data_IF_838038865560
#
_entry.id   IF_838038865560
#
_cell.length_a   1.000
_cell.length_b   1.000
_cell.length_c   1.000
_cell.angle_alpha   90.00
_cell.angle_beta   90.00
_cell.angle_gamma   90.00
#
_symmetry.space_group_name_H-M   'P 1'
#
loop_
_entity.id
_entity.type
_entity.pdbx_description
1 polymer ?
#
# COMPACT_ATOMS: atom_id res chain seq x y z
N UNK A 1 -23.00 40.21 -59.91
CA UNK A 1 -23.93 41.49 -59.33
C UNK A 1 -24.03 41.32 -58.10
N UNK A 2 -23.22 41.93 -57.24
CA UNK A 2 -22.87 42.95 -56.94
C UNK A 2 -22.28 42.57 -55.57
N UNK A 3 -21.22 43.16 -55.24
CA UNK A 3 -20.22 44.15 -54.81
C UNK A 3 -20.68 44.96 -54.35
N UNK A 4 -20.05 44.79 -52.77
CA UNK A 4 -19.94 45.84 -52.44
C UNK A 4 -18.59 45.73 -51.14
N UNK A 5 -17.97 45.90 -50.93
CA UNK A 5 -16.59 46.24 -49.65
C UNK A 5 -17.15 47.22 -49.47
N UNK A 6 -16.21 47.61 -47.63
CA UNK A 6 -15.90 48.72 -47.02
C UNK A 6 -14.65 48.28 -46.04
N UNK A 7 -13.60 49.02 -46.39
CA UNK A 7 -12.54 49.55 -45.90
C UNK A 7 -12.79 50.20 -44.49
N UNK A 8 -11.74 50.34 -43.51
CA UNK A 8 -11.27 51.67 -42.75
C UNK A 8 -11.65 51.34 -41.24
N UNK A 9 -10.46 51.36 -40.68
CA UNK A 9 -8.92 52.34 -40.07
C UNK A 9 -8.18 51.77 -39.29
N UNK A 10 -6.95 51.92 -39.05
CA UNK A 10 -5.79 51.58 -37.84
C UNK A 10 -6.45 52.79 -36.91
N UNK A 11 -6.22 52.72 -36.31
CA UNK A 11 -5.96 53.40 -34.62
C UNK A 11 -4.79 52.72 -33.41
N UNK A 12 -3.52 52.90 -33.55
CA UNK A 12 -2.75 52.34 -32.70
C UNK A 12 -2.75 53.29 -31.49
N UNK A 13 -2.42 52.49 -30.22
CA UNK A 13 -2.01 53.12 -29.05
C UNK A 13 -1.42 52.26 -28.56
N UNK A 14 -0.12 52.74 -28.23
CA UNK A 14 0.85 52.05 -26.83
C UNK A 14 0.54 52.13 -25.77
N UNK A 15 0.50 51.08 -25.02
CA UNK A 15 0.67 51.63 -23.60
C UNK A 15 0.87 50.22 -22.98
N UNK A 16 2.19 50.34 -22.88
CA UNK A 16 3.23 49.33 -21.91
C UNK A 16 3.13 49.24 -20.52
N UNK A 17 2.53 48.58 -19.49
CA UNK A 17 1.97 48.40 -17.54
C UNK A 17 3.07 46.95 -18.03
N UNK A 18 3.93 46.69 -17.08
CA UNK A 18 4.58 45.80 -16.41
C UNK A 18 3.51 45.62 -15.21
N UNK A 19 3.18 44.40 -15.26
CA UNK A 19 2.58 43.82 -13.87
C UNK A 19 3.28 42.05 -13.44
N UNK A 20 4.13 42.79 -12.34
CA UNK A 20 4.83 41.89 -11.67
C UNK A 20 3.78 41.10 -10.60
N UNK A 21 3.46 39.65 -11.31
CA UNK A 21 2.71 38.50 -10.39
C UNK A 21 3.71 38.08 -9.06
N UNK A 22 3.74 39.06 -7.76
CA UNK A 22 4.14 38.00 -6.88
C UNK A 22 3.27 36.83 -6.55
N UNK A 23 4.11 35.56 -6.21
CA UNK A 23 3.48 34.72 -6.01
C UNK A 23 3.15 34.25 -4.26
N UNK A 24 1.99 34.45 -3.56
CA UNK A 24 1.59 34.42 -2.90
C UNK A 24 1.70 32.77 -2.03
N UNK A 25 3.02 32.48 -1.12
CA UNK A 25 3.09 31.09 -0.59
C UNK A 25 2.19 31.33 1.09
N UNK A 26 0.85 30.66 0.95
CA UNK A 26 0.07 30.75 1.87
C UNK A 26 0.07 29.70 2.97
N UNK A 27 1.43 30.17 3.94
CA UNK A 27 1.83 29.14 4.82
C UNK A 27 0.76 29.08 6.29
N UNK A 28 0.27 28.12 6.15
CA UNK A 28 -1.35 27.77 7.50
C UNK A 28 -0.08 27.10 8.86
N UNK A 29 0.00 28.28 9.75
CA UNK A 29 0.43 27.87 10.95
C UNK A 29 -0.12 27.02 11.90
N UNK A 30 0.21 26.18 12.72
CA UNK A 30 -0.92 25.39 13.19
C UNK A 30 -1.01 26.79 14.79
N UNK A 31 -2.49 26.66 15.19
CA UNK A 31 -3.19 27.01 15.91
C UNK A 31 -2.93 26.16 17.33
N UNK A 32 -2.51 26.77 18.71
CA UNK A 32 -2.27 26.11 19.78
C UNK A 32 -3.38 26.29 20.00
N UNK A 33 -3.75 25.10 21.31
CA UNK A 33 -4.30 24.63 22.42
C UNK A 33 -4.53 26.13 23.54
N UNK A 34 -5.78 25.83 23.11
CA UNK A 34 -6.64 26.70 24.75
C UNK A 34 -6.96 26.16 25.98
N UNK A 35 -6.01 26.66 26.68
CA UNK A 35 -5.91 25.81 28.08
C UNK A 35 -7.25 27.23 28.64
N UNK A 36 -8.15 26.05 29.13
CA UNK A 36 -9.18 26.59 30.52
C UNK A 36 -9.16 26.22 31.39
N UNK A 37 -8.40 26.82 32.40
CA UNK A 37 -8.64 26.87 33.50
C UNK A 37 -10.02 26.68 34.37
N UNK A 38 -9.99 26.45 35.64
CA UNK A 38 -10.85 26.33 36.65
C UNK A 38 -12.66 25.42 36.98
N UNK A 39 -12.02 24.86 38.22
CA UNK A 39 -13.10 24.05 39.25
C UNK A 39 -12.65 23.34 40.11
N UNK A 40 -12.07 24.12 41.45
CA UNK A 40 -12.32 23.37 42.60
C UNK A 40 -13.31 23.03 42.98
N UNK A 41 -12.71 21.29 43.59
CA UNK A 41 -13.74 20.99 44.68
C UNK A 41 -13.03 19.92 45.37
N UNK A 42 -12.77 20.06 46.52
CA UNK A 42 -12.29 19.55 47.87
C UNK A 42 -13.19 18.68 48.07
N UNK A 43 -12.51 17.00 48.55
CA UNK A 43 -13.26 16.70 49.91
C UNK A 43 -11.89 15.45 50.07
N UNK A 44 -11.30 16.31 51.45
CA UNK A 44 -11.10 15.11 52.56
C UNK A 44 -10.74 13.79 52.37
N UNK A 45 -9.42 14.27 53.40
CA UNK A 45 -8.87 12.84 54.31
C UNK A 45 -9.35 11.28 54.77
N UNK A 46 -8.98 10.28 54.86
CA UNK A 46 -9.01 9.33 55.71
C UNK A 46 -7.89 8.13 55.90
N UNK A 47 -7.21 8.66 56.71
CA UNK A 47 -5.57 7.82 57.01
C UNK A 47 -5.94 6.60 57.96
N UNK A 48 -5.53 5.03 57.28
CA UNK A 48 -5.44 4.33 58.35
C UNK A 48 -4.60 3.82 58.34
N UNK A 49 -3.50 3.29 58.95
CA UNK A 49 -1.97 3.11 59.21
C UNK A 49 -2.98 1.27 60.24
N UNK A 50 -1.93 0.44 59.51
CA UNK A 50 -1.23 -0.74 60.53
C UNK A 50 -0.58 -1.36 60.06
N UNK A 51 0.74 -1.34 60.71
CA UNK A 51 1.70 -2.43 60.88
C UNK A 51 1.54 -3.99 60.95
N UNK A 52 2.30 -4.70 60.26
CA UNK A 52 2.78 -6.02 60.84
C UNK A 52 3.69 -7.06 59.87
N UNK A 53 5.14 -6.78 60.14
CA UNK A 53 6.22 -7.13 60.73
C UNK A 53 6.11 -8.43 60.92
N UNK A 54 7.20 -9.91 59.98
CA UNK A 54 7.47 -10.49 61.21
C UNK A 54 7.98 -11.97 60.31
N UNK A 55 9.34 -11.82 59.84
CA UNK A 55 10.22 -12.42 59.90
C UNK A 55 10.07 -14.29 59.41
N UNK A 56 11.18 -13.85 57.99
CA UNK A 56 12.01 -15.50 57.75
C UNK A 56 12.55 -16.05 59.28
N UNK A 57 13.09 -17.13 59.65
CA UNK A 57 14.45 -17.83 58.82
C UNK A 57 14.56 -19.37 58.63
N UNK A 58 15.55 -19.42 57.98
CA UNK A 58 16.45 -20.50 58.01
C UNK A 58 16.34 -22.19 57.70
N UNK A 59 17.15 -22.39 57.29
CA UNK A 59 18.03 -23.54 57.53
C UNK A 59 17.55 -25.33 57.64
N UNK A 60 17.70 -26.26 57.58
CA UNK A 60 18.51 -26.93 58.00
C UNK A 60 18.72 -28.52 56.92
N UNK A 61 20.11 -28.33 56.41
CA UNK A 61 20.33 -29.78 56.52
C UNK A 61 20.21 -30.97 56.99
N UNK A 62 20.40 -32.46 56.81
CA UNK A 62 20.55 -33.18 57.39
C UNK A 62 20.79 -34.64 56.49
N UNK A 63 21.61 -35.74 56.55
CA UNK A 63 22.31 -36.51 55.32
C UNK A 63 21.74 -37.60 56.42
N UNK A 64 21.49 -38.56 55.60
CA UNK A 64 21.11 -40.32 56.60
C UNK A 64 21.21 -41.46 55.48
N UNK A 65 22.28 -41.99 55.04
CA UNK A 65 22.40 -43.39 54.09
C UNK A 65 21.59 -44.58 54.53
N UNK A 66 21.05 -45.28 53.68
CA UNK A 66 21.66 -46.90 53.14
C UNK A 66 20.82 -47.92 53.45
N UNK A 67 20.96 -48.13 52.44
CA UNK A 67 20.76 -49.78 52.02
C UNK A 67 19.48 -50.55 51.87
N UNK A 68 19.04 -51.57 51.10
CA UNK A 68 17.84 -52.35 50.88
C UNK A 68 17.35 -52.83 50.21
N UNK A 69 18.25 -54.30 49.41
CA UNK A 69 17.94 -55.09 48.07
C UNK A 69 16.70 -55.46 48.09
N UNK A 70 15.63 -55.61 46.93
CA UNK A 70 15.71 -56.66 46.28
C UNK A 70 14.38 -57.04 45.21
N UNK A 71 14.86 -57.01 43.79
CA UNK A 71 14.00 -58.25 42.78
C UNK A 71 12.95 -57.65 42.33
N UNK A 72 12.62 -57.60 40.93
CA UNK A 72 12.58 -57.40 39.73
C UNK A 72 11.35 -58.42 39.65
N UNK A 73 10.11 -58.20 38.89
CA UNK A 73 10.11 -58.07 37.50
C UNK A 73 9.06 -57.06 36.64
N UNK A 74 9.45 -56.93 35.75
CA UNK A 74 8.83 -56.56 34.44
C UNK A 74 7.15 -56.44 34.60
N UNK A 75 6.74 -54.81 33.94
CA UNK A 75 6.03 -54.46 33.18
C UNK A 75 6.42 -53.08 32.43
N UNK A 76 7.17 -53.33 31.02
CA UNK A 76 7.38 -52.33 29.85
C UNK A 76 6.58 -51.97 29.25
N UNK A 77 5.24 -50.74 29.66
CA UNK A 77 4.53 -50.09 29.17
C UNK A 77 5.37 -49.25 27.30
N UNK A 78 5.60 -49.47 26.58
CA UNK A 78 6.00 -48.53 25.29
C UNK A 78 4.74 -47.65 25.65
N UNK A 79 5.60 -46.26 25.77
CA UNK A 79 5.23 -45.03 25.30
C UNK A 79 5.49 -45.19 23.80
N UNK A 80 3.91 -45.50 22.95
CA UNK A 80 4.32 -44.90 21.56
C UNK A 80 4.04 -43.96 21.31
N UNK A 81 5.46 -43.31 20.68
CA UNK A 81 5.73 -41.67 20.34
C UNK A 81 4.90 -41.71 18.71
N UNK A 82 4.14 -41.09 19.14
CA UNK A 82 3.37 -40.34 17.78
C UNK A 82 4.31 -40.25 17.38
N UNK A 83 4.40 -40.63 16.29
CA UNK A 83 5.38 -40.18 14.58
C UNK A 83 4.35 -39.08 13.87
N UNK A 84 4.52 -37.86 14.45
CA UNK A 84 3.86 -36.28 13.31
C UNK A 84 4.70 -36.97 12.06
N UNK A 85 3.86 -37.60 11.15
CA UNK A 85 4.50 -37.52 9.82
C UNK A 85 4.51 -36.23 9.08
N UNK A 86 6.07 -35.67 9.54
CA UNK A 86 6.29 -34.16 8.09
C UNK A 86 5.29 -34.49 7.39
N UNK A 87 4.70 -34.08 6.96
CA UNK A 87 4.03 -33.60 5.38
C UNK A 87 5.57 -33.35 4.83
N UNK A 88 5.93 -34.11 3.72
CA UNK A 88 6.61 -33.63 2.60
C UNK A 88 5.79 -32.69 1.77
N UNK A 89 5.82 -31.50 2.41
CA UNK A 89 5.92 -30.64 0.58
C UNK A 89 6.33 -31.16 -0.10
N UNK A 90 5.55 -31.38 -1.22
CA UNK A 90 5.86 -32.07 -2.53
C UNK A 90 6.74 -31.57 -3.16
N UNK A 91 7.83 -31.66 -3.72
CA UNK A 91 8.87 -31.15 -4.16
C UNK A 91 8.04 -30.50 -5.92
N UNK A 92 7.60 -29.56 -5.94
CA UNK A 92 7.63 -29.49 -7.49
C UNK A 92 8.27 -29.49 -8.71
N UNK A 93 7.37 -30.16 -9.31
CA UNK A 93 8.22 -30.66 -10.72
C UNK A 93 8.97 -29.52 -11.19
N UNK A 94 10.21 -29.15 -11.77
CA UNK A 94 10.81 -28.44 -12.30
C UNK A 94 10.56 -27.40 -13.23
N UNK A 95 10.43 -26.26 -13.40
CA UNK A 95 9.26 -25.45 -13.94
C UNK A 95 7.90 -25.37 -13.39
N UNK A 96 7.83 -25.81 -12.23
CA UNK A 96 6.27 -25.86 -11.68
C UNK A 96 6.18 -24.89 -10.49
N UNK A 97 5.33 -23.66 -10.34
CA UNK A 97 5.24 -23.21 -8.98
C UNK A 97 4.43 -24.16 -7.95
N UNK A 98 5.11 -23.76 -6.82
CA UNK A 98 4.37 -24.11 -5.44
C UNK A 98 3.22 -23.19 -4.85
N UNK A 99 2.08 -23.89 -3.84
CA UNK A 99 0.84 -23.57 -3.55
C UNK A 99 1.42 -23.61 -2.27
N UNK A 100 1.71 -22.54 -1.20
CA UNK A 100 1.22 -21.24 -1.64
C UNK A 100 2.99 -20.81 -3.00
N UNK A 101 2.55 -19.98 -3.76
CA UNK A 101 4.06 -19.53 -4.70
C UNK A 101 5.53 -19.72 -3.65
N UNK A 102 6.32 -20.53 -3.35
CA UNK A 102 7.70 -20.15 -2.68
C UNK A 102 8.98 -20.37 -3.89
N UNK A 103 8.73 -20.73 -5.39
CA UNK A 103 9.46 -21.10 -5.72
C UNK A 103 10.33 -19.80 -6.85
N UNK A 104 11.25 -19.26 -6.37
CA UNK A 104 12.03 -17.93 -7.33
C UNK A 104 11.89 -18.04 -8.63
N UNK A 105 11.31 -16.74 -8.99
CA UNK A 105 11.46 -16.74 -10.95
C UNK A 105 12.14 -17.24 -11.56
N UNK A 106 13.80 -16.80 -10.65
CA UNK A 106 14.79 -17.29 -11.80
C UNK A 106 14.63 -18.95 -12.08
N UNK A 107 13.70 -19.47 -11.43
CA UNK A 107 13.88 -21.20 -11.33
C UNK A 107 12.58 -21.23 -12.46
N UNK A 108 11.85 -20.77 -12.47
CA UNK A 108 10.53 -20.81 -13.69
C UNK A 108 11.04 -19.88 -14.93
N UNK A 109 11.72 -19.38 -14.64
CA UNK A 109 12.36 -18.38 -15.79
C UNK A 109 13.60 -18.14 -16.11
N UNK A 110 14.15 -19.60 -16.70
CA UNK A 110 15.80 -18.95 -16.17
C UNK A 110 16.15 -18.41 -17.46
N UNK A 111 15.65 -17.95 -18.63
CA UNK A 111 16.25 -16.83 -19.59
C UNK A 111 15.88 -15.88 -19.39
N UNK A 112 15.51 -15.42 -17.94
CA UNK A 112 15.04 -13.70 -17.44
C UNK A 112 13.55 -13.16 -18.00
N UNK A 113 13.23 -14.18 -18.89
CA UNK A 113 11.69 -12.93 -19.21
C UNK A 113 10.73 -12.94 -19.30
N UNK A 114 10.02 -11.70 -18.37
CA UNK A 114 8.92 -12.32 -17.81
C UNK A 114 7.59 -12.12 -18.94
N UNK A 115 6.40 -12.66 -18.71
CA UNK A 115 5.10 -12.35 -19.19
C UNK A 115 4.96 -10.58 -19.41
N UNK A 116 4.60 -9.93 -20.80
CA UNK A 116 4.07 -8.60 -20.83
C UNK A 116 3.00 -8.77 -20.27
N UNK A 117 2.23 -7.51 -20.03
CA UNK A 117 1.36 -6.69 -19.40
C UNK A 117 0.24 -6.65 -20.72
N UNK A 118 -1.25 -6.61 -20.50
CA UNK A 118 -1.84 -6.37 -20.89
C UNK A 118 -1.40 -5.48 -22.31
N UNK A 119 -1.45 -4.91 -23.58
CA UNK A 119 -1.28 -4.41 -24.43
C UNK A 119 -2.94 -3.48 -24.34
N UNK A 120 -2.68 -2.20 -25.06
CA UNK A 120 -4.22 -1.58 -24.55
C UNK A 120 -3.89 -0.28 -25.58
N UNK A 121 -4.48 -0.01 -26.46
CA UNK A 121 -4.59 1.15 -27.57
C UNK A 121 -5.40 2.17 -26.93
N UNK A 122 -5.10 3.10 -26.88
CA UNK A 122 -5.85 4.82 -26.70
C UNK A 122 -6.87 4.52 -27.25
N UNK A 123 -8.19 4.83 -26.74
CA UNK A 123 -8.84 5.51 -27.35
C UNK A 123 -9.10 6.39 -28.50
N UNK A 124 -8.45 7.09 -27.76
CA UNK A 124 -7.67 8.17 -28.79
C UNK A 124 -6.69 9.01 -29.15
N UNK A 125 -6.33 8.22 -30.46
CA UNK A 125 -4.75 8.66 -30.75
C UNK A 125 -3.97 9.93 -31.23
N UNK A 126 -3.85 10.78 -30.02
CA UNK A 126 -3.18 11.77 -30.03
C UNK A 126 -1.91 11.84 -30.51
N UNK A 127 -1.35 10.44 -31.17
CA UNK A 127 -0.11 9.88 -31.25
C UNK A 127 1.08 11.40 -32.01
N UNK A 128 0.54 12.12 -32.08
CA UNK A 128 1.62 12.98 -33.01
C UNK A 128 2.02 14.12 -32.70
N UNK A 129 2.32 14.08 -31.64
CA UNK A 129 2.46 15.20 -30.31
C UNK A 129 3.35 14.91 -29.22
N UNK A 130 4.54 14.22 -29.26
CA UNK A 130 5.60 14.56 -28.44
C UNK A 130 6.14 15.67 -27.93
N UNK A 131 5.88 16.18 -26.71
CA UNK A 131 6.52 17.37 -26.35
C UNK A 131 7.90 17.29 -25.85
N UNK A 132 8.86 18.24 -26.32
CA UNK A 132 10.30 18.27 -25.89
C UNK A 132 10.51 17.88 -24.63
N UNK A 133 9.63 18.01 -23.88
CA UNK A 133 9.68 16.99 -22.55
C UNK A 133 9.26 15.55 -22.32
N UNK A 134 8.24 15.59 -23.37
CA UNK A 134 8.54 13.76 -23.23
C UNK A 134 9.43 13.00 -23.86
N UNK A 135 9.69 13.96 -25.20
CA UNK A 135 11.42 13.65 -25.86
C UNK A 135 12.83 13.16 -24.66
N UNK A 136 12.65 14.13 -23.97
CA UNK A 136 13.69 14.20 -22.97
C UNK A 136 13.33 13.13 -21.21
N UNK A 137 12.03 13.02 -21.58
CA UNK A 137 12.08 11.96 -20.67
C UNK A 137 12.29 10.15 -21.05
N UNK A 138 12.00 10.32 -22.57
CA UNK A 138 12.06 9.34 -23.26
C UNK A 138 13.62 8.87 -23.21
N UNK A 139 14.25 9.90 -23.73
CA UNK A 139 16.12 9.98 -23.67
C UNK A 139 16.57 9.81 -22.46
N UNK A 140 15.84 9.79 -21.41
CA UNK A 140 16.25 9.75 -19.81
C UNK A 140 15.99 7.96 -19.83
N UNK A 141 15.33 7.40 -20.51
CA UNK A 141 15.83 6.11 -20.61
C UNK A 141 14.79 4.98 -19.83
N UNK A 142 13.79 5.42 -19.45
CA UNK A 142 13.39 4.53 -18.01
C UNK A 142 12.17 3.39 -18.70
N UNK A 143 11.54 3.36 -19.31
CA UNK A 143 11.00 2.59 -20.21
C UNK A 143 11.07 2.13 -21.69
N UNK A 144 11.84 3.20 -22.45
CA UNK A 144 12.93 2.36 -23.44
C UNK A 144 13.96 1.36 -23.49
N UNK A 145 14.50 1.21 -21.80
CA UNK A 145 15.51 0.75 -21.23
C UNK A 145 15.13 -0.86 -21.43
N UNK A 146 15.51 -1.47 -21.81
CA UNK A 146 14.64 -3.33 -21.70
C UNK A 146 14.92 -3.86 -20.10
N UNK A 147 15.97 -3.22 -19.69
CA UNK A 147 16.15 -3.98 -18.41
C UNK A 147 15.55 -3.68 -17.66
N UNK A 148 14.96 -2.40 -17.45
CA UNK A 148 13.55 -1.56 -16.44
C UNK A 148 12.44 -1.99 -16.51
N UNK A 149 12.14 -2.16 -17.85
CA UNK A 149 11.20 -3.00 -18.64
C UNK A 149 10.83 -4.63 -17.88
N UNK A 150 11.80 -4.94 -18.37
CA UNK A 150 11.96 -6.82 -17.30
C UNK A 150 11.87 -6.45 -15.82
N UNK A 151 12.22 -5.82 -15.11
CA UNK A 151 12.15 -5.01 -13.98
C UNK A 151 10.61 -5.24 -13.89
N UNK A 152 10.32 -4.63 -14.52
CA UNK A 152 8.76 -4.12 -14.28
C UNK A 152 7.92 -5.39 -14.21
N UNK A 153 8.09 -6.21 -15.19
CA UNK A 153 7.16 -7.44 -15.41
C UNK A 153 7.86 -8.33 -14.80
N UNK A 154 8.92 -8.31 -13.85
CA UNK A 154 9.31 -9.39 -12.87
C UNK A 154 8.30 -9.21 -11.64
N UNK A 155 8.49 -7.72 -11.14
CA UNK A 155 7.68 -7.34 -10.16
C UNK A 155 5.62 -7.80 -10.32
N UNK A 156 5.64 -7.37 -11.73
CA UNK A 156 4.63 -7.72 -11.78
C UNK A 156 4.19 -9.18 -12.19
N UNK A 157 5.09 -10.25 -11.96
CA UNK A 157 4.40 -10.89 -12.58
C UNK A 157 4.57 -12.19 -10.51
N UNK A 158 5.69 -11.69 -10.13
CA UNK A 158 5.38 -11.93 -8.40
C UNK A 158 4.07 -11.75 -8.38
N UNK A 159 3.62 -10.05 -8.34
CA UNK A 159 2.57 -9.92 -7.97
C UNK A 159 0.97 -10.92 -8.79
N UNK A 160 1.26 -11.03 -10.00
CA UNK A 160 0.16 -12.47 -9.86
C UNK A 160 0.10 -13.60 -8.84
N UNK A 161 1.18 -14.12 -9.40
CA UNK A 161 1.08 -15.19 -8.73
C UNK A 161 0.82 -15.26 -7.04
N UNK A 162 1.00 -13.82 -6.75
CA UNK A 162 1.27 -14.09 -5.11
C UNK A 162 -0.45 -13.41 -5.02
N UNK A 163 -1.15 -12.70 -5.70
CA UNK A 163 -2.66 -12.43 -5.53
C UNK A 163 -3.10 -13.65 -5.69
N UNK A 164 -2.89 -14.17 -7.17
CA UNK A 164 -3.96 -15.52 -7.23
C UNK A 164 -3.87 -16.50 -5.75
N UNK A 165 -2.78 -16.88 -4.88
CA UNK A 165 -2.69 -17.23 -4.02
C UNK A 165 -3.63 -16.89 -2.89
N UNK A 166 -3.83 -15.33 -2.66
CA UNK A 166 -4.30 -14.95 -1.48
C UNK A 166 -5.97 -15.13 -2.51
N UNK A 167 -6.55 -15.12 -3.56
CA UNK A 167 -7.61 -15.09 -4.03
C UNK A 167 -8.17 -16.98 -3.88
N UNK A 168 -7.23 -17.62 -3.86
CA UNK A 168 -7.67 -18.90 -3.61
C UNK A 168 -7.92 -19.39 -1.83
N UNK A 169 -6.99 -18.59 -1.00
CA UNK A 169 -6.54 -19.22 0.12
C UNK A 169 -7.77 -18.23 0.89
N UNK A 170 -7.87 -16.54 0.74
CA UNK A 170 -8.54 -15.69 1.62
C UNK A 170 -10.18 -16.51 2.00
N UNK A 171 -10.34 -16.55 2.80
CA UNK A 171 -11.93 -17.04 3.13
C UNK A 171 -12.49 -16.61 4.78
N UNK A 172 -13.66 -16.85 5.07
CA UNK A 172 -14.22 -16.70 5.72
C UNK A 172 -13.32 -17.50 7.27
N UNK A 173 -13.04 -16.61 8.00
CA UNK A 173 -12.53 -17.24 9.32
C UNK A 173 -10.58 -17.22 9.20
N UNK A 174 -10.49 -17.10 8.20
CA UNK A 174 -8.84 -16.93 7.79
C UNK A 174 -7.91 -15.35 8.77
N UNK A 175 -6.77 -15.22 9.25
CA UNK A 175 -6.19 -14.45 9.98
C UNK A 175 -6.27 -13.50 9.40
N UNK A 176 -6.46 -12.00 9.22
CA UNK A 176 -5.11 -11.20 8.23
C UNK A 176 -4.04 -10.94 8.82
N UNK A 177 -3.66 -11.46 9.87
CA UNK A 177 -1.75 -10.92 9.99
C UNK A 177 -1.08 -12.68 9.58
N UNK A 178 -1.85 -14.10 9.40
CA UNK A 178 -1.69 -14.94 8.84
C UNK A 178 -1.15 -14.52 7.15
N UNK A 179 -2.24 -13.70 6.37
CA UNK A 179 -2.53 -13.23 5.30
C UNK A 179 -2.06 -12.58 4.56
N UNK A 180 -1.34 -11.41 5.81
CA UNK A 180 -0.53 -10.04 5.13
C UNK A 180 1.24 -11.16 5.42
N UNK A 181 1.50 -11.25 5.78
CA UNK A 181 2.59 -12.04 6.30
C UNK A 181 2.71 -13.08 4.74
N UNK A 182 1.84 -13.98 4.81
CA UNK A 182 1.68 -14.88 3.30
C UNK A 182 2.09 -14.45 2.12
N UNK A 183 1.22 -13.09 2.00
CA UNK A 183 1.64 -12.13 0.87
C UNK A 183 3.23 -11.62 0.77
N UNK A 184 3.96 -11.22 1.81
CA UNK A 184 4.97 -10.87 2.02
C UNK A 184 5.99 -11.43 1.95
N UNK A 185 5.70 -13.21 2.92
CA UNK A 185 6.56 -14.17 2.35
C UNK A 185 7.04 -14.86 0.86
N UNK A 186 5.85 -14.73 -0.01
CA UNK A 186 5.43 -15.07 -1.13
C UNK A 186 6.01 -14.27 -1.93
N UNK A 187 6.20 -12.52 -1.58
CA UNK A 187 7.30 -11.90 -2.49
C UNK A 187 8.10 -12.47 -2.82
N UNK A 188 8.81 -12.39 -1.19
CA UNK A 188 10.34 -12.54 -0.54
C UNK A 188 10.76 -13.50 -1.40
N UNK A 189 9.85 -15.07 -1.40
CA UNK A 189 10.27 -15.78 -2.10
C UNK A 189 10.37 -15.94 -3.41
N UNK A 190 9.86 -15.44 -4.34
CA UNK A 190 9.84 -15.30 -5.31
C UNK A 190 10.84 -14.11 -6.13
N UNK A 191 11.35 -13.30 -5.13
CA UNK A 191 12.77 -12.41 -5.35
C UNK A 191 13.64 -13.43 -5.23
N UNK A 192 13.82 -14.39 -4.27
CA UNK A 192 14.70 -15.66 -4.22
C UNK A 192 15.74 -14.91 -3.37
N UNK A 193 15.05 -13.73 -2.00
CA UNK A 193 16.09 -13.71 -1.01
C UNK A 193 14.85 -13.45 0.06
N UNK A 194 15.50 -12.73 1.52
CA UNK A 194 14.83 -12.78 2.26
C UNK A 194 14.58 -11.26 2.95
N UNK A 195 15.34 -10.58 2.48
CA UNK A 195 15.65 -9.42 2.75
C UNK A 195 16.24 -8.99 4.05
N UNK A 196 16.81 -9.97 4.57
CA UNK A 196 17.71 -9.50 5.89
C UNK A 196 18.49 -9.04 5.99
N UNK A 197 19.07 -9.47 4.88
CA UNK A 197 20.84 -8.68 4.56
C UNK A 197 20.55 -7.50 4.35
N UNK A 198 21.45 -6.19 5.22
CA UNK A 198 21.24 -4.75 4.59
C UNK A 198 21.73 -4.33 2.76
N UNK A 199 20.77 -3.65 2.36
CA UNK A 199 20.36 -3.44 0.74
C UNK A 199 19.93 -4.41 0.16
N UNK A 200 19.41 -5.99 0.82
CA UNK A 200 18.38 -6.68 0.00
C UNK A 200 16.92 -6.18 -0.34
N UNK A 201 16.14 -5.63 0.70
CA UNK A 201 15.38 -5.05 0.27
C UNK A 201 15.05 -3.63 -0.85
N UNK A 202 16.39 -3.23 -1.10
CA UNK A 202 16.27 -1.93 -1.79
C UNK A 202 16.70 -2.58 -3.53
N UNK A 203 16.88 -3.99 -3.64
CA UNK A 203 17.19 -4.62 -4.73
C UNK A 203 15.76 -5.15 -5.10
N UNK A 204 15.46 -5.50 -4.22
CA UNK A 204 13.35 -5.90 -4.28
C UNK A 204 12.79 -6.66 -2.87
N UNK A 205 11.49 -5.80 -3.30
CA UNK A 205 10.68 -5.95 -1.56
C UNK A 205 9.66 -5.98 -2.08
N UNK A 206 8.72 -5.66 -0.68
CA UNK A 206 7.74 -4.71 -1.16
C UNK A 206 7.38 -3.75 -1.29
N UNK A 207 6.99 -3.13 -2.16
CA UNK A 207 6.47 -1.50 -2.70
C UNK A 207 6.11 -0.76 -1.64
N UNK A 208 5.11 -1.19 -0.43
CA UNK A 208 4.32 -0.33 0.66
C UNK A 208 4.07 -1.92 1.57
N UNK A 209 3.50 -1.40 2.83
CA UNK A 209 2.78 -2.60 3.44
C UNK A 209 1.80 -2.91 3.06
N UNK A 210 1.56 -4.36 3.43
CA UNK A 210 0.53 -5.11 2.48
C UNK A 210 -0.94 -4.14 3.18
N UNK A 211 -1.67 -3.96 2.47
CA UNK A 211 -2.97 -3.66 2.98
C UNK A 211 -3.96 -4.36 2.80
N UNK A 212 -4.92 -4.64 3.86
CA UNK A 212 -5.92 -5.54 4.34
C UNK A 212 -7.29 -4.85 4.78
N UNK A 213 -7.56 -4.00 4.15
CA UNK A 213 -8.71 -3.22 4.71
C UNK A 213 -10.11 -3.21 4.66
N UNK A 214 -10.94 -3.45 5.65
CA UNK A 214 -12.28 -4.25 6.05
C UNK A 214 -13.16 -3.22 5.61
N UNK A 215 -14.77 -3.24 5.11
CA UNK A 215 -15.76 -2.47 4.59
C UNK A 215 -15.56 -0.83 4.82
N UNK A 216 -16.05 -0.16 5.68
CA UNK A 216 -15.56 1.35 5.84
C UNK A 216 -14.19 1.74 5.85
N UNK A 217 -13.42 1.01 5.96
CA UNK A 217 -11.80 1.46 5.93
C UNK A 217 -11.87 1.27 4.54
N UNK A 218 -11.19 2.16 3.85
CA UNK A 218 -10.94 2.08 2.41
C UNK A 218 -9.68 2.08 2.12
N UNK A 219 -8.34 2.01 2.71
CA UNK A 219 -7.32 1.80 2.31
C UNK A 219 -6.59 1.92 3.43
N UNK A 220 -4.96 1.66 3.32
CA UNK A 220 -4.38 2.11 4.27
C UNK A 220 -4.23 1.24 6.19
N UNK A 221 -4.77 -0.09 5.61
CA UNK A 221 -5.24 -1.01 6.87
C UNK A 221 -3.85 -2.57 6.84
N UNK A 222 -3.15 -2.18 7.74
CA UNK A 222 -2.45 -3.67 7.84
C UNK A 222 -2.45 -4.26 9.09
N UNK A 223 -2.31 -5.43 9.91
CA UNK A 223 -2.25 -5.78 10.83
C UNK A 223 -1.01 -5.69 11.19
N UNK A 224 -0.97 -4.93 12.33
CA UNK A 224 0.41 -4.30 13.28
C UNK A 224 0.93 -5.58 14.64
N UNK A 225 1.97 -6.09 15.04
CA UNK A 225 2.67 -6.32 15.74
C UNK A 225 1.55 -5.42 17.29
N UNK A 226 1.31 -6.76 18.28
CA UNK A 226 0.38 -6.62 19.52
C UNK A 226 -0.43 -5.85 19.47
N UNK A 227 -1.39 -5.56 18.37
CA UNK A 227 -3.08 -5.35 17.91
C UNK A 227 -3.29 -6.69 18.36
N UNK A 228 -4.77 -6.65 18.25
CA UNK A 228 -6.04 -8.10 18.50
C UNK A 228 -5.73 -7.88 17.10
N UNK A 229 -5.94 -10.05 16.69
CA UNK A 229 -6.17 -10.38 15.92
C UNK A 229 -7.67 -10.13 15.21
N UNK A 230 -7.40 -9.79 13.96
CA UNK A 230 -8.75 -9.53 13.02
C UNK A 230 -8.78 -11.32 11.96
N UNK A 231 -10.48 -11.53 12.06
CA UNK A 231 -10.52 -12.78 11.28
C UNK A 231 -11.50 -12.22 10.14
N UNK A 232 -11.45 -12.56 9.09
CA UNK A 232 -12.15 -12.53 7.85
C UNK A 232 -13.73 -13.27 8.36
N UNK A 233 -14.55 -12.74 7.57
CA UNK A 233 -16.29 -13.36 8.54
C UNK A 233 -16.65 -12.92 6.80
N UNK A 234 -17.84 -13.40 6.42
CA UNK A 234 -18.54 -13.97 5.10
C UNK A 234 -18.72 -12.27 4.50
N UNK A 235 -19.38 -11.55 5.75
CA UNK A 235 -19.98 -9.95 5.32
C UNK A 235 -19.03 -9.37 5.17
N UNK A 236 -17.71 -9.27 5.27
CA UNK A 236 -16.86 -8.52 5.08
C UNK A 236 -16.59 -8.29 3.41
N UNK A 237 -16.24 -7.40 3.31
CA UNK A 237 -15.37 -6.93 2.11
C UNK A 237 -14.35 -5.95 1.84
N UNK A 238 -13.12 -6.60 1.60
CA UNK A 238 -12.15 -6.34 2.36
C UNK A 238 -10.97 -5.97 0.75
N UNK A 239 -10.55 -4.95 0.73
CA UNK A 239 -9.33 -4.34 -0.24
C UNK A 239 -8.29 -5.47 -0.11
N UNK A 240 -7.28 -5.61 -0.95
CA UNK A 240 -6.21 -6.24 -1.01
C UNK A 240 -4.97 -5.37 -1.41
N UNK A 241 -4.40 -4.91 -1.05
CA UNK A 241 -3.65 -3.91 -1.71
C UNK A 241 -2.35 -4.60 -1.21
N UNK A 242 -1.27 -4.28 -2.09
CA UNK A 242 0.57 -4.61 -2.28
C UNK A 242 1.11 -4.39 -3.34
N UNK A 243 2.39 -3.53 -2.65
CA UNK A 243 3.30 -3.11 -3.97
C UNK A 243 4.39 -4.39 -3.83
N UNK A 244 4.87 -4.74 -5.04
CA UNK A 244 6.19 -5.16 -5.41
C UNK A 244 7.34 -4.17 -5.86
N UNK A 245 8.30 -4.06 -5.91
CA UNK A 245 9.17 -3.65 -6.51
C UNK A 245 10.54 -4.50 -6.84
N UNK A 246 11.53 -4.24 -8.20
CA UNK A 246 12.57 -4.54 -8.39
C UNK A 246 13.56 -3.25 -9.00
N UNK A 247 14.64 -3.03 -8.12
CA UNK A 247 15.40 -2.28 -8.22
C UNK A 247 14.76 -0.64 -7.92
N UNK A 248 13.72 -0.88 -7.10
CA UNK A 248 12.91 0.71 -6.89
C UNK A 248 11.53 0.84 -7.69
N UNK A 249 11.49 0.03 -8.96
CA UNK A 249 9.99 0.11 -10.25
C UNK A 249 9.43 -0.33 -9.25
N UNK A 250 8.23 0.11 -8.64
CA UNK A 250 7.03 -0.44 -8.15
C UNK A 250 5.91 -0.39 -8.80
N UNK A 251 5.60 -1.84 -9.15
CA UNK A 251 4.03 -2.28 -9.48
C UNK A 251 3.66 -2.44 -8.18
N UNK A 252 2.07 -1.50 -8.32
CA UNK A 252 0.96 -1.32 -7.65
C UNK A 252 -0.32 -1.88 -7.87
N UNK A 253 -0.89 -2.52 -7.15
CA UNK A 253 -2.10 -3.61 -7.40
C UNK A 253 -3.05 -3.67 -6.13
N UNK A 254 -3.97 -3.62 -6.45
CA UNK A 254 -5.00 -3.98 -5.84
C UNK A 254 -6.45 -4.18 -6.53
N UNK A 255 -7.41 -5.66 -5.21
CA UNK A 255 -8.32 -5.43 -5.49
C UNK A 255 -9.45 -5.96 -4.95
N UNK A 256 -10.67 -5.83 -4.74
CA UNK A 256 -11.50 -6.46 -3.95
C UNK A 256 -12.38 -7.49 -3.71
N UNK A 257 -12.35 -8.31 -2.63
CA UNK A 257 -12.92 -9.48 -2.06
C UNK A 257 -14.27 -9.18 -1.60
N UNK A 258 -14.99 -10.75 -2.02
CA UNK A 258 -16.25 -10.19 -0.93
C UNK A 258 -16.73 -11.82 -1.14
N UNK A 259 -17.72 -12.29 0.15
CA UNK A 259 -17.99 -13.79 0.18
C UNK A 259 -19.94 -13.49 0.22
N UNK A 260 -20.26 -12.53 0.39
CA UNK A 260 -21.43 -11.72 0.34
C UNK A 260 -21.48 -11.40 -1.53
N UNK A 261 -22.95 -11.73 -2.35
CA UNK A 261 -23.12 -11.26 -3.10
C UNK A 261 -23.99 -10.36 -3.15
N UNK A 262 -24.19 -9.76 -2.07
CA UNK A 262 -25.04 -8.41 -1.94
C UNK A 262 -24.01 -7.31 -1.86
N UNK A 263 -22.61 -7.39 -2.09
CA UNK A 263 -21.66 -6.21 -2.77
C UNK A 263 -20.91 -6.28 -4.06
N UNK A 264 -22.04 -7.29 -4.94
CA UNK A 264 -21.13 -7.55 -5.89
C UNK A 264 -21.46 -6.32 -7.14
N UNK A 265 -22.23 -5.45 -7.29
CA UNK A 265 -22.65 -4.67 -7.90
C UNK A 265 -21.46 -3.41 -7.33
N UNK A 266 -21.11 -2.79 -6.06
CA UNK A 266 -20.13 -2.53 -5.35
C UNK A 266 -18.78 -2.70 -6.05
N UNK A 267 -18.67 -3.99 -6.22
CA UNK A 267 -17.47 -4.19 -7.07
C UNK A 267 -17.39 -3.92 -8.26
N UNK A 268 -18.36 -4.37 -9.15
CA UNK A 268 -18.45 -4.05 -10.24
C UNK A 268 -18.38 -3.00 -10.65
N UNK A 269 -18.72 -1.77 -10.16
CA UNK A 269 -18.49 -0.49 -10.44
C UNK A 269 -17.11 0.22 -10.23
N UNK A 270 -16.81 -0.33 -8.97
CA UNK A 270 -15.88 -0.23 -8.73
C UNK A 270 -14.07 -0.69 -10.26
N UNK A 271 -14.42 -1.43 -10.38
CA UNK A 271 -13.72 -2.30 -11.57
C UNK A 271 -14.17 -1.92 -12.83
N UNK A 272 -15.52 -1.19 -13.36
CA UNK A 272 -15.65 -1.13 -14.21
C UNK A 272 -15.23 0.65 -14.30
N UNK A 273 -15.19 1.32 -13.44
CA UNK A 273 -14.38 3.00 -12.81
C UNK A 273 -12.97 2.69 -13.40
N UNK A 274 -12.35 1.81 -12.69
CA UNK A 274 -10.84 1.09 -12.76
C UNK A 274 -10.50 1.08 -14.55
N UNK A 275 -11.31 -0.12 -14.91
CA UNK A 275 -11.14 -0.15 -16.49
C UNK A 275 -11.45 1.09 -17.31
N UNK A 276 -12.31 1.89 -17.15
CA UNK A 276 -12.38 2.91 -17.72
C UNK A 276 -11.18 3.82 -17.65
N UNK A 277 -10.79 4.44 -16.03
CA UNK A 277 -9.99 5.18 -16.16
C UNK A 277 -8.16 4.70 -16.67
N UNK A 278 -8.20 3.60 -16.97
CA UNK A 278 -7.20 2.79 -17.99
C UNK A 278 -7.28 2.83 -19.34
N UNK A 279 -8.47 2.29 -20.03
CA UNK A 279 -9.07 3.11 -21.61
C UNK A 279 -8.50 3.93 -21.27
N UNK A 280 -8.84 5.43 -20.57
CA UNK A 280 -8.50 6.72 -20.83
C UNK A 280 -7.51 7.19 -20.89
N UNK A 281 -6.79 6.77 -20.31
CA UNK A 281 -5.14 6.79 -20.16
C UNK A 281 -4.49 6.65 -21.37
N UNK A 282 -3.30 7.70 -21.76
CA UNK A 282 -2.86 8.05 -22.58
C UNK A 282 -2.28 9.02 -22.81
N UNK A 283 -1.06 9.17 -23.93
CA UNK A 283 0.02 9.94 -24.08
C UNK A 283 -1.31 11.22 -24.77
N UNK A 284 -0.86 12.52 -23.76
CA UNK A 284 -1.22 13.67 -24.02
C UNK A 284 -2.90 12.96 -22.67
N UNK A 285 -2.85 12.37 -22.50
CA UNK A 285 -4.60 12.32 -22.13
C UNK A 285 -4.31 13.52 -20.68
N UNK A 286 -5.69 14.26 -20.62
CA UNK A 286 -5.60 14.86 -19.26
C UNK A 286 -6.11 14.29 -18.43
N UNK A 287 -6.13 14.89 -16.79
CA UNK A 287 -6.40 14.52 -15.95
C UNK A 287 -7.79 14.33 -15.48
N UNK A 288 -8.43 15.72 -16.22
CA UNK A 288 -9.22 16.01 -15.41
C UNK A 288 -10.60 15.48 -16.77
N UNK A 289 -10.14 14.95 -17.97
CA UNK A 289 -10.82 13.90 -19.00
C UNK A 289 -11.33 12.35 -17.87
N UNK A 290 -9.98 11.73 -17.55
CA UNK A 290 -9.73 10.34 -17.16
C UNK A 290 -10.82 10.49 -16.12
N UNK A 291 -10.48 11.77 -14.97
CA UNK A 291 -11.30 11.82 -13.77
C UNK A 291 -13.10 11.80 -14.13
N UNK A 292 -13.43 12.79 -15.05
CA UNK A 292 -14.78 12.88 -15.82
C UNK A 292 -14.85 10.98 -15.84
N UNK A 293 -14.48 10.76 -16.59
CA UNK A 293 -14.65 9.25 -17.32
C UNK A 293 -14.96 8.33 -15.94
N UNK A 294 -14.33 8.62 -15.16
CA UNK A 294 -14.36 7.39 -13.80
C UNK A 294 -14.99 7.68 -13.12
N UNK A 295 -15.41 9.13 -12.80
CA UNK A 295 -16.75 9.33 -12.19
C UNK A 295 -18.29 8.68 -12.38
N UNK A 296 -18.32 8.86 -13.98
CA UNK A 296 -19.45 8.64 -14.61
C UNK A 296 -19.79 7.21 -14.93
N UNK A 297 -18.85 6.31 -14.71
CA UNK A 297 -18.68 4.96 -14.60
C UNK A 297 -19.13 4.66 -13.76
N UNK A 298 -18.34 4.99 -12.17
CA UNK A 298 -18.55 4.63 -11.09
C UNK A 298 -20.01 4.91 -10.79
N UNK A 299 -20.51 6.06 -10.55
CA UNK A 299 -21.64 6.95 -10.13
C UNK A 299 -22.74 6.33 -10.81
N UNK A 300 -22.98 5.64 -12.05
CA UNK A 300 -23.78 4.67 -12.79
C UNK A 300 -24.11 3.48 -11.74
N UNK A 301 -23.87 3.50 -10.95
CA UNK A 301 -23.89 1.74 -10.19
C UNK A 301 -24.83 2.27 -8.96
N UNK A 302 -25.11 1.27 -8.75
CA UNK A 302 -25.97 1.57 -6.96
C UNK A 302 -26.38 -0.37 -6.11
N UNK A 303 -26.22 -0.39 -5.24
CA UNK A 303 -26.11 -1.23 -4.15
C UNK A 303 -27.34 -1.62 -3.33
N UNK A 304 -27.90 -2.22 -3.58
CA UNK A 304 -28.93 -2.91 -2.49
C UNK A 304 -28.47 -3.22 -1.33
N UNK A 305 -28.35 -2.90 -0.05
CA UNK A 305 -28.12 -3.88 1.27
C UNK A 305 -28.99 -3.62 2.32
N UNK A 306 -29.74 -4.73 2.59
CA UNK A 306 -30.77 -4.41 3.74
C UNK A 306 -32.21 -3.82 3.33
N UNK A 307 -32.51 -3.98 2.05
CA UNK A 307 -33.76 -3.62 1.40
C UNK A 307 -33.36 -2.01 0.79
N UNK A 308 -32.32 -1.48 1.58
CA UNK A 308 -31.79 0.02 1.05
C UNK A 308 -31.28 0.01 -0.12
N UNK A 309 -31.30 0.67 -0.91
CA UNK A 309 -30.52 1.46 -2.03
C UNK A 309 -29.88 2.30 -1.68
N UNK A 310 -28.51 2.00 -2.42
CA UNK A 310 -27.53 3.33 -1.96
C UNK A 310 -26.33 3.37 -3.20
N UNK A 311 -26.65 4.63 -4.23
CA UNK A 311 -25.72 4.88 -4.99
C UNK A 311 -24.57 4.82 -4.73
N UNK A 312 -23.54 4.27 -5.60
CA UNK A 312 -22.16 3.98 -5.40
C UNK A 312 -21.54 5.64 -5.56
N UNK A 313 -20.66 6.14 -4.90
CA UNK A 313 -19.97 7.55 -4.80
C UNK A 313 -18.73 7.04 -4.99
N UNK A 314 -17.62 7.82 -6.11
CA UNK A 314 -16.31 8.33 -6.12
C UNK A 314 -15.96 8.75 -4.54
N UNK A 315 -14.94 8.16 -4.30
CA UNK A 315 -14.24 8.99 -3.43
C UNK A 315 -13.33 10.33 -3.55
N UNK A 316 -13.50 11.26 -2.87
CA UNK A 316 -13.10 12.55 -3.48
C UNK A 316 -11.64 13.32 -3.37
N UNK A 317 -11.38 12.52 -1.85
CA UNK A 317 -10.18 12.77 -0.99
C UNK A 317 -8.80 11.91 -0.86
N UNK A 318 -9.01 10.94 -2.12
CA UNK A 318 -7.97 9.82 -2.29
C UNK A 318 -8.11 9.97 -3.83
N UNK A 319 -6.77 9.69 -4.72
CA UNK A 319 -5.81 9.84 -6.05
C UNK A 319 -5.32 8.34 -6.41
N UNK A 320 -5.97 8.30 -7.87
CA UNK A 320 -4.67 7.44 -8.67
C UNK A 320 -3.08 8.09 -8.66
N UNK A 321 -2.05 8.15 -8.98
CA UNK A 321 -0.83 8.69 -8.83
C UNK A 321 0.25 8.16 -9.80
N UNK A 322 1.18 8.88 -10.50
CA UNK A 322 2.15 8.68 -10.79
C UNK A 322 3.15 7.69 -10.21
N UNK A 323 4.15 7.10 -10.48
CA UNK A 323 4.98 6.31 -9.85
C UNK A 323 6.66 6.83 -10.59
N UNK A 324 7.28 6.98 -9.53
CA UNK A 324 8.64 6.80 -9.74
C UNK A 324 9.64 5.99 -8.72
N UNK A 325 11.06 5.92 -9.62
CA UNK A 325 11.97 5.03 -8.63
C UNK A 325 12.06 5.11 -7.25
N UNK A 326 11.33 4.14 -6.50
CA UNK A 326 11.51 4.22 -4.86
C UNK A 326 10.63 5.05 -4.07
N UNK A 327 9.51 5.80 -5.05
CA UNK A 327 8.70 6.79 -5.05
C UNK A 327 7.39 6.13 -5.34
N UNK A 328 6.53 6.12 -4.27
CA UNK A 328 4.79 5.08 -4.82
C UNK A 328 4.11 6.64 -5.44
N UNK A 329 4.35 7.57 -4.64
CA UNK A 329 3.64 8.92 -5.12
C UNK A 329 4.62 9.57 -5.66
N UNK A 330 4.13 9.82 -7.15
CA UNK A 330 5.09 10.22 -8.06
C UNK A 330 4.94 12.27 -8.48
N UNK A 331 4.35 12.56 -7.43
CA UNK A 331 3.63 13.90 -8.27
C UNK A 331 2.79 14.53 -8.80
N UNK A 332 2.16 13.58 -9.95
CA UNK A 332 0.80 13.81 -10.55
C UNK A 332 -0.52 12.89 -9.70
N UNK A 333 -1.31 13.56 -9.77
CA UNK A 333 -2.51 12.86 -9.13
C UNK A 333 -3.57 12.58 -10.21
N UNK A 334 -4.47 11.79 -9.91
CA UNK A 334 -5.75 11.29 -10.97
C UNK A 334 -6.93 10.99 -9.67
N UNK A 335 -7.61 12.17 -9.72
CA UNK A 335 -8.63 12.15 -8.92
C UNK A 335 -9.71 11.57 -9.20
N UNK A 336 -10.88 10.58 -8.30
CA UNK A 336 -11.92 9.55 -9.23
C UNK A 336 -12.93 10.69 -9.32
N UNK A 337 -13.12 12.13 -9.28
CA UNK A 337 -14.18 12.73 -9.24
C UNK A 337 -13.75 14.19 -10.54
N UNK A 338 -14.35 14.66 -11.36
CA UNK A 338 -14.84 15.39 -12.24
C UNK A 338 -14.14 16.57 -11.36
N UNK A 339 -12.74 17.35 -12.12
CA UNK A 339 -11.99 18.43 -11.70
C UNK A 339 -11.56 19.10 -12.73
N UNK A 340 -10.44 20.22 -12.94
CA UNK A 340 -10.47 21.17 -13.76
C UNK A 340 -8.64 21.13 -13.78
N UNK A 341 -8.22 19.86 -13.74
CA UNK A 341 -6.68 19.66 -13.83
C UNK A 341 -6.53 19.39 -15.33
N UNK A 342 -5.99 20.59 -16.14
CA UNK A 342 -4.88 19.82 -17.84
C UNK A 342 -3.73 19.52 -17.53
N UNK A 343 -3.38 18.83 -16.34
CA UNK A 343 -1.87 18.38 -16.30
C UNK A 343 -2.69 16.67 -17.45
N UNK A 344 -1.02 16.69 -18.28
CA UNK A 344 -1.59 15.34 -19.20
C UNK A 344 -0.28 14.51 -18.80
N UNK A 345 -1.18 12.86 -19.13
CA UNK A 345 0.18 11.94 -19.05
C UNK A 345 1.04 12.07 -20.28
N UNK A 346 2.22 11.45 -20.02
CA UNK A 346 3.49 11.74 -20.71
C UNK A 346 3.89 10.55 -21.20
N UNK A 347 4.72 10.26 -22.44
CA UNK A 347 5.07 9.03 -23.14
C UNK A 347 6.35 9.03 -22.13
N UNK A 348 6.31 7.41 -21.20
CA UNK A 348 7.35 7.20 -20.55
C UNK A 348 7.10 7.00 -19.01
N UNK A 349 5.82 7.53 -18.42
CA UNK A 349 5.51 7.92 -16.82
C UNK A 349 4.80 6.27 -17.14
N UNK A 350 4.63 6.20 -15.59
CA UNK A 350 4.43 5.19 -15.38
C UNK A 350 3.21 5.59 -14.03
N UNK A 351 1.65 4.87 -14.09
CA UNK A 351 0.59 5.15 -13.22
C UNK A 351 0.42 4.14 -12.41
N UNK A 352 -0.34 4.61 -11.24
CA UNK A 352 -1.57 3.43 -10.73
C UNK A 352 -2.39 4.05 -11.09
N UNK A 353 -3.50 3.24 -11.68
CA UNK A 353 -4.91 3.31 -12.22
C UNK A 353 -5.59 2.80 -10.87
N UNK A 354 -5.61 3.22 -9.55
CA UNK A 354 -6.67 3.06 -8.38
C UNK A 354 -7.92 3.50 -8.86
N UNK A 355 -8.93 3.24 -8.45
CA UNK A 355 -10.46 3.57 -7.90
C UNK A 355 -10.98 3.21 -6.85
N UNK A 356 -11.60 3.97 -5.95
CA UNK A 356 -12.32 3.78 -4.80
C UNK A 356 -13.69 4.21 -4.47
N UNK A 357 -14.59 3.01 -4.58
CA UNK A 357 -15.95 3.48 -4.53
C UNK A 357 -16.76 2.89 -3.24
N UNK A 358 -17.40 3.58 -2.85
CA UNK A 358 -18.14 3.90 -1.65
C UNK A 358 -19.73 4.14 -1.26
N UNK A 359 -20.58 3.17 -1.00
CA UNK A 359 -21.98 3.05 -0.01
C UNK A 359 -22.27 4.61 0.83
N UNK A 360 -21.10 4.93 1.14
CA UNK A 360 -21.12 6.24 2.60
C UNK A 360 -20.54 7.60 1.78
N UNK A 361 -19.91 8.32 2.37
CA UNK A 361 -20.24 9.85 2.29
C UNK A 361 -19.41 10.12 1.07
N UNK A 362 -18.73 8.98 0.80
CA UNK A 362 -17.13 9.15 -0.34
C UNK A 362 -15.84 10.61 -0.19
N UNK A 363 -15.89 10.50 1.41
CA UNK A 363 -14.98 11.59 1.95
C UNK A 363 -14.14 10.95 2.52
N UNK A 364 -12.77 10.22 2.87
CA UNK A 364 -12.39 9.83 3.91
C UNK A 364 -11.54 10.83 5.12
N UNK A 365 -11.46 10.04 6.11
CA UNK A 365 -10.54 10.97 7.61
C UNK A 365 -9.64 9.38 8.01
N UNK A 366 -8.40 10.08 8.18
CA UNK A 366 -7.49 9.48 9.33
C UNK A 366 -8.37 8.99 10.10
N UNK A 367 -8.15 7.60 10.33
CA UNK A 367 -8.22 6.55 11.66
C UNK A 367 -7.17 6.61 12.57
N UNK A 368 -7.88 5.72 13.75
CA UNK A 368 -6.47 6.05 14.61
C UNK A 368 -5.27 4.71 14.12
N UNK A 369 -5.53 4.35 13.13
CA UNK A 369 -4.40 3.27 12.75
C UNK A 369 -3.48 3.58 12.10
N UNK A 370 -2.29 2.58 12.52
CA UNK A 370 -1.00 3.63 11.93
C UNK A 370 -0.71 2.24 10.95
N UNK A 371 -0.86 2.49 9.57
CA UNK A 371 -0.34 1.69 8.65
C UNK A 371 0.87 1.33 8.34
N UNK A 372 1.57 2.58 7.84
CA UNK A 372 3.53 2.70 7.38
C UNK A 372 3.95 3.49 7.71
N UNK A 373 5.07 4.06 7.73
CA UNK A 373 5.86 5.32 7.83
C UNK A 373 6.62 5.13 7.02
N UNK A 374 7.29 6.42 6.57
CA UNK A 374 8.13 6.69 4.95
C UNK A 374 8.63 7.96 5.01
N UNK A 375 10.23 7.40 4.45
CA UNK A 375 10.68 8.60 4.85
C UNK A 375 11.27 9.40 3.97
N UNK A 376 10.82 11.06 3.99
CA UNK A 376 10.71 11.92 2.82
C UNK A 376 11.75 12.09 2.11
N UNK A 377 12.04 11.90 1.05
CA UNK A 377 13.05 11.84 -0.05
C UNK A 377 13.74 13.55 0.09
N UNK A 378 13.42 14.17 0.36
CA UNK A 378 13.73 15.42 0.38
C UNK A 378 14.15 16.12 2.19
N UNK A 379 14.17 14.95 2.76
CA UNK A 379 14.00 15.10 4.50
C UNK A 379 15.27 16.42 4.55
N UNK A 380 15.17 17.14 5.98
CA UNK A 380 15.66 18.06 5.82
C UNK A 380 16.80 17.44 6.97
N UNK A 381 18.44 18.05 6.69
CA UNK A 381 19.15 17.83 7.51
C UNK A 381 18.70 18.19 9.38
N UNK A 382 18.12 17.15 9.77
CA UNK A 382 18.21 17.33 11.33
C UNK A 382 19.68 16.98 12.27
N UNK A 383 19.56 17.97 12.96
CA UNK A 383 20.28 17.15 14.44
C UNK A 383 19.82 16.34 15.08
N UNK A 384 20.23 15.04 15.38
CA UNK A 384 19.27 14.10 15.92
C UNK A 384 19.63 13.75 17.26
N UNK A 385 19.52 14.17 18.08
CA UNK A 385 20.80 14.01 19.83
C UNK A 385 20.07 12.59 20.81
N UNK A 386 19.05 11.87 19.88
CA UNK A 386 18.78 10.55 20.15
C UNK A 386 19.28 9.83 19.48
N UNK A 387 20.12 8.60 20.26
CA UNK A 387 21.21 7.98 19.71
C UNK A 387 19.99 6.45 19.09
N UNK A 388 18.89 6.58 19.50
CA UNK A 388 17.44 5.16 19.11
C UNK A 388 17.15 5.82 17.66
N UNK A 389 16.97 7.34 17.74
CA UNK A 389 16.61 7.53 16.53
C UNK A 389 17.58 7.91 15.06
N UNK A 390 18.93 7.82 15.41
CA UNK A 390 19.95 7.75 14.85
C UNK A 390 19.93 6.55 13.88
N UNK A 391 20.49 5.50 14.79
CA UNK A 391 20.19 4.46 14.78
C UNK A 391 19.44 3.79 13.89
N UNK A 392 17.49 3.86 13.95
CA UNK A 392 16.57 3.53 13.33
C UNK A 392 17.03 4.52 12.05
N UNK A 393 17.21 5.70 11.95
CA UNK A 393 17.55 6.63 10.57
C UNK A 393 18.32 5.51 9.93
N UNK A 394 19.42 5.05 10.56
CA UNK A 394 20.62 4.26 9.62
C UNK A 394 19.80 2.60 9.22
N UNK A 395 18.79 2.14 10.33
CA UNK A 395 17.71 0.74 9.12
C UNK A 395 17.21 1.18 8.34
N UNK A 396 16.92 2.39 8.42
CA UNK A 396 15.29 2.86 7.47
C UNK A 396 16.55 3.34 5.68
N UNK A 397 17.34 3.94 5.89
CA UNK A 397 18.90 4.40 5.20
C UNK A 397 18.78 2.74 4.21
N UNK A 398 19.43 1.72 4.90
CA UNK A 398 19.52 0.54 4.50
C UNK A 398 18.72 -0.38 4.05
N UNK A 399 17.75 -0.41 4.33
CA UNK A 399 16.45 -1.69 3.76
C UNK A 399 15.20 -0.68 3.59
N UNK A 400 14.85 0.40 3.36
CA UNK A 400 13.60 0.58 2.77
C UNK A 400 13.98 2.16 1.81
N UNK A 401 14.98 2.93 1.99
CA UNK A 401 15.15 4.12 1.68
C UNK A 401 13.72 5.12 1.59
N UNK A 402 13.57 5.57 0.84
CA UNK A 402 12.14 6.18 0.34
C UNK A 402 10.94 5.21 0.14
N UNK A 403 11.18 3.84 0.03
CA UNK A 403 10.04 2.96 0.44
C UNK A 403 8.89 3.25 1.73
N UNK A 404 7.88 3.04 1.64
CA UNK A 404 6.93 2.92 2.37
C UNK A 404 7.05 1.62 3.28
N UNK A 405 6.95 1.32 5.17
CA UNK A 405 7.16 0.29 5.51
C UNK A 405 6.49 0.31 6.90
N UNK A 406 5.71 -0.67 7.54
CA UNK A 406 5.37 -0.75 8.18
C UNK A 406 6.58 -1.76 9.56
N UNK A 407 5.32 -2.06 10.54
CA UNK A 407 6.31 -2.46 11.88
C UNK A 407 6.53 -3.50 11.82
N UNK A 408 6.09 -4.64 11.52
CA UNK A 408 6.41 -6.14 11.06
C UNK A 408 7.59 -5.99 10.02
N UNK A 409 7.73 -5.05 9.39
CA UNK A 409 9.55 -5.09 8.62
C UNK A 409 10.47 -4.99 9.74
N UNK A 410 9.86 -3.74 10.34
CA UNK A 410 11.15 -3.73 11.20
C UNK A 410 11.69 -4.52 12.93
N UNK A 411 10.14 -5.55 12.99
CA UNK A 411 10.38 -6.52 14.10
C UNK A 411 10.89 -7.47 13.10
N UNK A 412 10.77 -7.97 11.66
CA UNK A 412 11.52 -8.65 11.05
C UNK A 412 12.86 -8.81 10.70
N UNK A 413 13.18 -7.53 10.87
CA UNK A 413 14.95 -7.22 11.03
C UNK A 413 15.71 -7.46 12.69
N UNK A 414 14.37 -7.65 13.74
CA UNK A 414 15.24 -7.84 15.13
C UNK A 414 15.24 -6.39 15.34
N UNK A 415 14.70 -5.39 15.46
CA UNK A 415 14.29 -4.03 15.58
C UNK A 415 13.51 -3.72 16.86
N UNK A 416 13.71 -4.21 17.60
CA UNK A 416 12.75 -4.03 18.75
C UNK A 416 12.25 -2.60 19.44
N UNK A 417 11.73 -1.85 20.58
CA UNK A 417 12.35 -0.62 20.73
C UNK A 417 12.17 0.88 20.11
N UNK A 418 11.58 0.60 18.68
CA UNK A 418 12.11 1.60 17.82
C UNK A 418 11.30 2.93 18.15
N UNK A 419 9.73 2.54 18.89
CA UNK A 419 8.89 3.97 18.99
C UNK A 419 9.12 4.95 19.17
N UNK A 420 10.54 5.27 20.00
CA UNK A 420 10.82 6.16 21.11
C UNK A 420 12.06 7.10 19.61
N UNK A 421 12.43 6.89 18.53
CA UNK A 421 13.35 6.76 17.95
C UNK A 421 12.36 7.12 16.90
N UNK A 422 11.32 6.18 16.33
CA UNK A 422 10.06 6.53 15.49
C UNK A 422 9.64 8.69 15.80
N UNK A 423 9.27 8.23 16.80
CA UNK A 423 8.44 9.44 17.00
C UNK A 423 9.68 10.86 16.87
N UNK A 424 11.31 10.59 17.22
CA UNK A 424 11.69 11.66 17.26
C UNK A 424 12.32 11.77 15.40
N UNK A 425 12.17 10.81 14.60
CA UNK A 425 12.00 11.16 13.46
C UNK A 425 11.01 11.91 12.26
N UNK A 426 9.93 11.46 13.31
CA UNK A 426 8.52 11.75 12.48
C UNK A 426 8.70 13.73 13.04
N UNK A 427 9.00 14.21 14.20
CA UNK A 427 8.60 15.57 14.79
C UNK A 427 9.85 16.04 14.48
N UNK A 428 11.26 15.67 13.42
CA UNK A 428 11.92 16.26 12.84
C UNK A 428 11.68 16.85 11.50
N UNK A 429 10.47 15.82 11.09
CA UNK A 429 9.82 16.18 9.70
C UNK A 429 10.74 15.08 8.57
N UNK A 430 11.50 14.00 8.99
CA UNK A 430 12.52 13.06 8.83
C UNK A 430 11.76 11.56 7.87
N UNK A 431 10.63 11.21 8.63
CA UNK A 431 9.56 10.39 8.59
C UNK A 431 8.44 11.00 8.70
N UNK A 432 7.26 10.51 7.62
CA UNK A 432 5.77 10.74 7.07
C UNK A 432 5.20 9.47 7.93
N UNK A 433 4.13 9.29 8.53
CA UNK A 433 2.91 8.48 9.44
C UNK A 433 2.46 8.50 8.15
N UNK A 434 1.50 7.33 7.89
CA UNK A 434 0.58 6.79 7.09
C UNK A 434 -0.56 6.34 7.47
N UNK A 435 -1.70 6.72 8.00
CA UNK A 435 -3.29 6.30 9.01
C UNK A 435 -4.01 5.66 8.40
N UNK A 436 -4.71 4.99 8.81
CA UNK A 436 -5.86 4.30 8.25
C UNK A 436 -6.79 5.75 7.50
N UNK A 437 -7.52 4.96 6.55
CA UNK A 437 -8.29 5.95 5.62
C UNK A 437 -9.60 5.31 5.73
N UNK A 438 -10.65 5.78 6.21
CA UNK A 438 -11.76 5.62 6.94
C UNK A 438 -13.45 5.95 6.24
N UNK A 439 -14.26 5.58 5.10
CA UNK A 439 -15.09 6.47 5.33
C UNK A 439 -16.30 6.33 7.25
N UNK A 440 -17.59 6.79 6.62
CA UNK A 440 -18.38 6.70 7.67
C UNK A 440 -18.78 5.16 8.45
N UNK A 441 -18.85 4.82 9.81
CA UNK A 441 -19.06 3.79 10.15
C UNK A 441 -20.33 3.24 9.56
N UNK A 442 -20.11 1.64 9.15
CA UNK A 442 -21.32 0.87 8.94
C UNK A 442 -21.35 1.22 7.05
N UNK A 443 -20.53 1.68 6.39
CA UNK A 443 -20.50 1.87 4.89
C UNK A 443 -19.59 0.88 4.16
N UNK A 444 -19.71 0.58 2.98
CA UNK A 444 -18.46 -0.12 2.47
C UNK A 444 -17.76 0.45 1.44
N UNK A 445 -16.80 -0.07 1.44
CA UNK A 445 -15.95 0.71 0.16
C UNK A 445 -14.87 -0.65 -0.37
N UNK A 446 -15.01 -0.26 -1.68
CA UNK A 446 -14.30 -1.19 -2.84
C UNK A 446 -12.68 0.11 -3.30
N UNK A 447 -11.92 -1.08 -3.75
CA UNK A 447 -10.50 -0.64 -4.81
C UNK A 447 -10.68 -2.09 -5.88
N UNK A 448 -10.42 -1.24 -6.62
CA UNK A 448 -9.21 -2.09 -8.05
C UNK A 448 -8.80 -1.42 -8.45
N UNK A 449 -7.51 -1.66 -8.93
CA UNK A 449 -6.04 -0.84 -8.81
C UNK A 449 -5.25 -2.00 -10.44
N UNK A 450 -4.45 -0.94 -11.00
CA UNK A 450 -3.78 -1.54 -12.16
C UNK A 450 -2.33 -0.20 -12.03
N UNK A 451 -1.17 -0.75 -12.08
CA UNK A 451 -0.01 -0.06 -12.61
C UNK A 451 -0.27 -0.04 -14.68
N UNK A 452 0.15 1.01 -14.68
CA UNK A 452 -0.15 1.36 -16.41
C UNK A 452 1.42 2.21 -16.88
N UNK A 453 1.96 1.26 -18.20
CA UNK A 453 2.98 2.24 -18.88
C UNK A 453 2.03 3.11 -19.56
N UNK A 454 2.74 4.11 -19.97
CA UNK A 454 2.22 5.13 -20.69
C UNK A 454 3.50 5.35 -21.90
N UNK A 455 3.18 4.60 -23.04
CA UNK A 455 3.71 4.06 -24.20
C UNK A 455 2.48 4.68 -25.58
N UNK A 456 3.80 5.35 -26.42
CA UNK A 456 3.04 6.31 -27.82
C UNK A 456 2.47 4.80 -28.50
N UNK A 457 2.91 4.28 -28.73
CA UNK A 457 2.94 2.48 -29.03
C UNK A 457 1.39 1.84 -28.92
N UNK A 458 0.86 2.33 -28.02
CA UNK A 458 -0.31 1.62 -27.08
C UNK A 458 0.39 1.41 -25.31
N UNK A 459 -0.37 1.29 -24.52
CA UNK A 459 -0.23 1.11 -23.32
C UNK A 459 -0.01 -0.28 -22.82
N UNK A 460 0.85 -0.53 -21.55
CA UNK A 460 1.10 -1.58 -21.07
C UNK A 460 0.42 -1.85 -19.82
N UNK A 461 -0.64 -2.12 -19.47
CA UNK A 461 -1.30 -2.63 -18.42
C UNK A 461 -0.39 -3.81 -17.16
N UNK A 462 1.12 -3.49 -16.68
CA UNK A 462 2.08 -4.52 -16.62
C UNK A 462 1.54 -4.83 -15.46
N UNK A 463 0.44 -4.67 -14.31
CA UNK A 463 0.15 -5.64 -13.50
C UNK A 463 -1.31 -6.54 -14.04
N UNK A 464 -1.86 -6.38 -15.08
CA UNK A 464 -3.24 -7.10 -15.71
C UNK A 464 -2.44 -8.76 -15.75
N UNK A 465 -3.54 -9.72 -15.23
CA UNK A 465 -3.90 -10.76 -15.31
C UNK A 465 -4.66 -11.56 -16.50
N UNK A 466 -4.95 -12.45 -15.83
CA UNK A 466 -6.29 -13.50 -16.67
C UNK A 466 -7.80 -13.36 -15.66
N UNK A 467 -7.21 -13.03 -14.22
CA UNK A 467 -8.01 -12.74 -13.09
C UNK A 467 -8.96 -11.56 -13.08
N UNK A 468 -8.32 -10.42 -13.43
CA UNK A 468 -8.71 -8.83 -13.69
C UNK A 468 -7.96 -8.14 -14.66
#
# INVERSE_FOLDING_TARGET
MGSQSYEGKQHHEDASSSVSTKSNAVGGKPRGANVLEDGDGDFDSGDDDEDGNGKDPTMAMVTGTQEGQNENPKNKKKKKRSNKKKKKTGASAPGQQSFPPRVPLSQLFPDGKYPPGQMVEPQDSNLSRTTGEELRYLERGHIANPEVLNDYRKGAEIHRQVRHWVQETAKPGYSLTDLAEGIEDGVRALLGHQGLEPGDSLKGGMGFPTGLALNDCAAHFTPNPGQKEVFLKKEDVMKVDFGVHVNGWIVDCAFTMTWDPTYDNLLAAVKDATNTGLRSSGVDARICDISASIQEAMESYEVEINKNVYPVKAIRNITGHNIKPYIIHGGKSVPFVKNNDQTKMEEGEVFAIETFGTTGKGILRDGAGVYGYGKIPDAPSAHLPLASARSLLKTINQNFGTIVFCRRYLDRLGIDKYLLGMNSLISNGIVEIYHTLDDIKGSYTAQFEHTILIKGSGNEIISRGDDY
#
